data_IF_767995885814
#
_entry.id   IF_767995885814
#
_cell.length_a   1.000
_cell.length_b   1.000
_cell.length_c   1.000
_cell.angle_alpha   90.00
_cell.angle_beta   90.00
_cell.angle_gamma   90.00
#
_symmetry.space_group_name_H-M   'P 1'
#
loop_
_entity.id
_entity.type
_entity.pdbx_description
1 polymer ?
#
# COMPACT_ATOMS: atom_id res chain seq x y z
N UNK A 1 -1.61 20.18 -21.34
CA UNK A 1 -2.02 19.68 -20.57
C UNK A 1 -1.43 18.89 -19.71
N UNK A 2 -1.14 18.68 -19.57
CA UNK A 2 -0.25 18.71 -19.28
C UNK A 2 -0.38 18.02 -18.56
N UNK A 3 0.24 18.23 -18.31
CA UNK A 3 0.20 17.70 -17.11
C UNK A 3 -0.77 16.03 -17.45
N UNK A 4 -0.61 15.91 -18.74
CA UNK A 4 -1.50 14.59 -18.85
C UNK A 4 -0.50 13.31 -18.89
N UNK A 5 0.72 13.57 -18.72
CA UNK A 5 1.79 12.57 -18.49
C UNK A 5 1.63 12.11 -17.28
N UNK A 6 0.92 13.38 -16.19
CA UNK A 6 1.66 12.80 -14.95
C UNK A 6 -0.06 11.84 -14.31
N UNK A 7 -0.90 12.05 -15.27
CA UNK A 7 -2.05 11.27 -15.04
C UNK A 7 -1.80 9.98 -15.35
N UNK A 8 -0.97 9.59 -16.41
CA UNK A 8 -0.50 8.49 -16.42
C UNK A 8 0.34 7.63 -15.49
N UNK A 9 1.24 8.42 -15.27
CA UNK A 9 1.85 7.56 -14.19
C UNK A 9 1.00 7.28 -12.88
N UNK A 10 -0.17 8.35 -12.48
CA UNK A 10 -0.89 8.30 -11.65
C UNK A 10 -1.53 6.80 -11.85
N UNK A 11 -2.37 6.02 -12.98
CA UNK A 11 -2.51 5.40 -12.98
C UNK A 11 -2.21 3.60 -13.12
N UNK A 12 -0.79 3.60 -13.02
CA UNK A 12 0.21 2.64 -12.80
C UNK A 12 1.08 2.71 -12.13
N UNK A 13 1.33 1.19 -11.35
CA UNK A 13 2.34 1.10 -10.18
C UNK A 13 3.24 -0.02 -10.69
N UNK A 14 4.27 0.24 -10.13
CA UNK A 14 5.69 -1.41 -10.61
C UNK A 14 6.41 -1.35 -9.73
N UNK A 15 6.71 -2.24 -8.68
CA UNK A 15 7.59 -2.41 -7.87
C UNK A 15 7.47 -3.60 -7.30
N UNK A 16 8.65 -3.79 -6.10
CA UNK A 16 8.90 -5.18 -5.40
C UNK A 16 8.09 -5.16 -4.30
N UNK A 17 7.40 -6.36 -4.20
CA UNK A 17 6.55 -6.96 -2.85
C UNK A 17 7.41 -6.67 -1.65
N UNK A 18 6.86 -6.42 -0.85
CA UNK A 18 6.70 -6.75 0.93
C UNK A 18 6.09 -7.22 1.63
N UNK A 19 5.62 -8.13 1.45
CA UNK A 19 4.39 -8.99 2.37
C UNK A 19 4.60 -8.80 3.81
N UNK A 20 3.39 -8.96 3.93
CA UNK A 20 3.20 -8.96 5.55
C UNK A 20 1.58 -9.78 5.79
N UNK A 21 1.29 -10.22 7.05
CA UNK A 21 0.44 -11.42 7.28
C UNK A 21 -1.13 -10.55 7.69
N UNK A 22 -1.95 -11.20 8.70
CA UNK A 22 -3.73 -10.70 9.21
C UNK A 22 -2.97 -9.77 10.20
N UNK A 23 -3.78 -8.84 9.88
CA UNK A 23 -4.13 -7.94 11.37
C UNK A 23 -3.01 -7.12 11.27
N UNK A 24 -2.22 -6.49 10.34
CA UNK A 24 -1.11 -5.44 10.61
C UNK A 24 -2.35 -4.17 11.17
N UNK A 25 -2.21 -4.02 12.00
CA UNK A 25 -2.41 -2.65 12.94
C UNK A 25 -1.92 -1.35 12.87
N UNK A 26 -2.60 -0.50 12.95
CA UNK A 26 -1.79 1.32 12.76
C UNK A 26 -0.83 1.60 13.91
N UNK A 27 -0.92 0.88 14.84
CA UNK A 27 0.26 0.90 15.87
C UNK A 27 1.71 0.25 15.45
N UNK A 28 1.31 -0.63 14.79
CA UNK A 28 2.47 -1.67 13.91
C UNK A 28 2.83 -1.08 13.08
N UNK A 29 2.20 -0.05 12.33
CA UNK A 29 2.41 0.76 10.93
C UNK A 29 2.91 1.60 11.45
N UNK A 30 2.39 2.58 12.31
CA UNK A 30 3.48 3.47 12.47
C UNK A 30 3.22 3.97 14.27
N UNK A 31 4.26 3.38 15.06
CA UNK A 31 4.10 3.20 16.77
C UNK A 31 3.68 4.42 16.89
N UNK A 32 3.23 4.40 18.43
CA UNK A 32 2.80 5.69 18.58
C UNK A 32 3.59 6.51 19.51
N UNK A 33 4.85 6.08 19.65
CA UNK A 33 5.57 7.22 20.37
C UNK A 33 6.39 8.19 18.70
N UNK A 34 5.74 7.89 17.22
CA UNK A 34 6.22 8.97 16.80
C UNK A 34 4.93 9.78 16.57
N UNK A 35 3.89 9.43 16.67
CA UNK A 35 2.61 10.65 16.88
C UNK A 35 2.76 12.16 17.10
N UNK A 36 3.89 12.27 18.04
CA UNK A 36 3.71 13.72 18.09
C UNK A 36 4.44 14.77 16.84
N UNK A 37 4.58 13.64 15.63
CA UNK A 37 4.76 14.93 14.67
C UNK A 37 4.03 14.24 13.67
N UNK A 38 3.72 15.17 12.82
CA UNK A 38 3.15 14.82 11.49
C UNK A 38 3.37 15.34 10.50
N UNK A 39 5.11 15.46 10.27
CA UNK A 39 5.65 15.31 8.99
C UNK A 39 5.66 14.41 8.67
N UNK A 40 5.46 13.92 7.10
CA UNK A 40 5.38 12.68 6.21
C UNK A 40 6.98 12.24 6.47
N UNK A 41 7.45 13.06 6.44
CA UNK A 41 9.16 12.56 5.94
C UNK A 41 9.36 11.71 6.86
N UNK A 42 9.12 12.27 8.66
CA UNK A 42 9.80 11.71 9.63
C UNK A 42 9.09 10.94 9.78
N UNK A 43 7.46 10.50 9.97
CA UNK A 43 7.05 9.41 9.79
C UNK A 43 7.46 8.03 8.98
N UNK A 44 8.01 8.35 7.58
CA UNK A 44 8.31 7.29 6.82
C UNK A 44 9.86 6.50 7.22
N UNK A 45 10.10 7.69 7.84
CA UNK A 45 11.89 6.55 8.94
C UNK A 45 11.25 5.46 9.43
N UNK A 46 10.22 6.16 10.31
CA UNK A 46 9.88 4.98 11.35
C UNK A 46 8.67 3.95 10.80
N UNK A 47 8.33 3.94 8.95
CA UNK A 47 7.69 3.14 8.39
C UNK A 47 7.72 1.56 8.59
N UNK A 48 6.45 0.97 9.76
CA UNK A 48 6.72 -0.26 9.28
C UNK A 48 8.13 -0.97 10.28
N UNK A 49 8.51 0.54 11.64
CA UNK A 49 9.53 -0.41 12.28
C UNK A 49 9.79 -1.30 13.06
N UNK A 50 8.34 -1.68 13.54
CA UNK A 50 8.28 -2.92 14.58
C UNK A 50 7.63 -4.11 14.39
N UNK A 51 7.78 -4.28 13.15
CA UNK A 51 7.68 -5.34 12.45
C UNK A 51 8.63 -5.83 11.14
N UNK A 52 9.00 -5.05 10.64
CA UNK A 52 10.28 -5.12 10.04
C UNK A 52 11.49 -3.83 10.01
N UNK A 53 12.15 -4.22 10.77
CA UNK A 53 12.95 -2.79 11.36
C UNK A 53 14.03 -2.60 10.12
N UNK A 54 14.04 -3.21 8.98
CA UNK A 54 14.66 -3.07 8.03
C UNK A 54 13.97 -2.37 6.97
N UNK A 55 12.63 -2.61 6.67
CA UNK A 55 11.52 -2.01 5.89
C UNK A 55 12.38 -0.75 5.03
N UNK A 56 12.30 0.07 5.81
CA UNK A 56 12.78 1.82 5.31
C UNK A 56 14.01 1.90 4.46
N UNK A 57 15.02 0.95 4.90
CA UNK A 57 15.89 0.80 4.17
C UNK A 57 16.14 -0.14 2.90
N UNK A 58 15.33 -0.89 2.93
CA UNK A 58 14.89 -1.73 1.74
C UNK A 58 13.82 -1.51 1.12
N UNK A 59 13.22 -0.39 1.08
CA UNK A 59 11.82 0.04 0.24
C UNK A 59 12.28 1.09 -0.36
N UNK A 60 12.10 0.77 -2.06
CA UNK A 60 12.22 1.57 -2.94
C UNK A 60 10.97 2.48 -3.42
N UNK A 61 10.85 3.62 -4.09
CA UNK A 61 10.06 4.41 -4.47
C UNK A 61 9.60 3.76 -5.23
N UNK A 62 7.97 3.38 -4.97
CA UNK A 62 7.11 2.32 -6.03
C UNK A 62 6.79 1.20 -5.43
N UNK A 63 7.43 0.43 -4.77
CA UNK A 63 7.41 -0.72 -4.01
C UNK A 63 5.77 -0.36 -3.53
N UNK A 64 5.94 -1.87 -3.38
CA UNK A 64 4.09 -2.72 -3.17
C UNK A 64 4.12 -3.50 -1.95
N UNK A 65 2.99 -2.98 -0.92
CA UNK A 65 3.01 -3.84 0.71
C UNK A 65 1.59 -4.63 -0.17
N UNK A 66 2.18 -6.10 0.73
CA UNK A 66 1.33 -6.82 -0.02
C UNK A 66 0.68 -7.45 1.10
N UNK A 67 -0.36 -7.91 1.83
CA UNK A 67 -1.23 -7.98 2.90
C UNK A 67 -2.24 -9.60 3.00
N UNK A 68 -2.71 -9.54 4.10
CA UNK A 68 -3.72 -10.49 4.31
C UNK A 68 -4.80 -9.80 4.57
N UNK A 69 -5.59 -10.21 5.98
CA UNK A 69 -6.91 -9.95 6.20
C UNK A 69 -6.74 -8.57 7.46
N UNK A 70 -7.69 -7.77 7.26
CA UNK A 70 -8.05 -6.91 7.96
C UNK A 70 -6.81 -5.42 8.24
N UNK A 71 -6.18 -5.51 7.12
CA UNK A 71 -4.66 -4.66 7.66
C UNK A 71 -4.94 -3.15 7.66
N UNK A 72 -4.37 -2.50 8.73
CA UNK A 72 -4.85 -1.04 9.25
C UNK A 72 -5.36 -1.45 10.29
N UNK A 73 -5.90 -2.12 11.00
CA UNK A 73 -6.87 -2.55 12.04
C UNK A 73 -6.66 -1.75 13.17
N UNK A 74 -7.33 -1.79 14.10
CA UNK A 74 -6.76 -0.84 15.47
C UNK A 74 -7.38 0.78 15.30
N UNK A 75 -6.54 1.57 15.79
CA UNK A 75 -6.46 3.31 16.17
C UNK A 75 -6.94 3.78 14.81
N UNK A 76 -8.11 4.88 14.93
CA UNK A 76 -7.90 5.40 13.79
C UNK A 76 -6.92 6.34 13.87
N UNK A 77 -5.94 6.12 13.16
CA UNK A 77 -4.98 7.13 12.36
C UNK A 77 -4.23 7.27 11.40
N UNK A 78 -4.48 8.75 11.03
CA UNK A 78 -4.31 9.32 9.60
C UNK A 78 -2.88 8.98 9.44
N UNK A 79 -1.87 8.74 10.62
CA UNK A 79 -0.49 8.82 10.21
C UNK A 79 -0.36 7.81 9.43
N UNK A 80 -1.08 6.24 10.08
CA UNK A 80 -0.22 5.71 9.47
C UNK A 80 -0.26 5.11 7.61
N UNK A 81 -1.42 5.53 6.76
CA UNK A 81 -1.62 5.71 5.48
C UNK A 81 -0.24 6.65 5.16
N UNK A 82 -0.13 7.82 6.13
CA UNK A 82 0.71 9.06 5.63
C UNK A 82 1.97 8.20 5.39
N UNK A 83 1.70 7.43 6.69
CA UNK A 83 4.09 6.94 6.63
C UNK A 83 3.99 6.14 5.55
N UNK A 84 2.81 5.08 5.00
CA UNK A 84 3.38 4.02 4.35
C UNK A 84 3.79 4.88 2.58
N UNK A 85 2.68 5.78 2.66
CA UNK A 85 2.77 6.68 1.02
C UNK A 85 4.09 7.27 0.76
N UNK A 86 4.63 7.97 2.06
CA UNK A 86 5.71 8.88 2.36
C UNK A 86 6.90 8.19 2.12
N UNK A 87 6.54 6.79 2.83
CA UNK A 87 7.70 5.83 2.56
C UNK A 87 8.31 5.18 1.20
N UNK A 88 7.33 5.49 0.06
CA UNK A 88 7.85 5.30 -1.21
C UNK A 88 6.44 4.43 -1.79
N UNK A 89 5.60 4.02 -0.68
CA UNK A 89 4.97 3.04 -1.47
C UNK A 89 3.66 3.16 -2.35
N UNK A 90 3.84 2.50 -3.42
CA UNK A 90 3.05 2.56 -4.62
C UNK A 90 1.80 2.40 -4.51
N UNK A 91 1.39 1.50 -3.96
CA UNK A 91 0.12 0.88 -3.22
C UNK A 91 0.29 -0.33 -2.37
N UNK A 92 -0.94 -0.65 -2.21
CA UNK A 92 -1.08 -1.51 -0.90
C UNK A 92 -2.49 -2.24 -1.09
N UNK A 93 -2.27 -3.77 -1.48
CA UNK A 93 -2.22 -5.08 -1.59
C UNK A 93 -3.10 -5.39 -0.98
N UNK A 94 -4.47 -5.84 0.09
CA UNK A 94 -4.89 -6.72 1.02
C UNK A 94 -5.86 -7.38 0.69
N UNK A 95 -5.77 -8.54 1.38
CA UNK A 95 -7.23 -9.36 1.31
C UNK A 95 -8.16 -8.62 1.45
N UNK A 96 -7.97 -8.16 2.73
CA UNK A 96 -9.42 -6.69 3.30
C UNK A 96 -9.13 -6.02 3.74
N UNK A 97 -9.61 -4.94 4.50
CA UNK A 97 -8.87 -3.40 5.20
C UNK A 97 -10.24 -3.18 6.09
N UNK A 98 -8.89 -3.08 7.05
CA UNK A 98 -9.85 -1.98 7.97
C UNK A 98 -10.64 -0.84 7.91
N UNK A 99 -11.77 -0.50 7.91
CA UNK A 99 -12.96 0.49 6.98
C UNK A 99 -11.79 1.88 7.58
N UNK A 100 -11.77 2.19 8.69
CA UNK A 100 -11.10 3.38 8.74
C UNK A 100 -9.73 3.42 8.38
N UNK A 101 -9.02 2.34 8.13
CA UNK A 101 -7.80 2.58 7.67
C UNK A 101 -7.84 2.85 5.77
N UNK A 102 -8.97 2.34 5.63
CA UNK A 102 -9.67 2.13 3.92
C UNK A 102 -10.14 3.60 3.99
N UNK A 103 -10.65 4.21 4.34
CA UNK A 103 -11.16 5.67 4.47
C UNK A 103 -10.08 7.06 4.31
N UNK A 104 -9.11 6.66 5.58
CA UNK A 104 -7.78 7.72 5.48
C UNK A 104 -7.17 7.38 4.67
N UNK A 105 -6.99 5.92 4.36
CA UNK A 105 -5.91 6.20 2.73
C UNK A 105 -6.57 6.73 1.20
N UNK A 106 -7.66 6.61 1.32
CA UNK A 106 -8.39 7.31 0.37
C UNK A 106 -8.37 8.99 0.25
N UNK A 107 -8.44 9.45 1.55
CA UNK A 107 -8.37 10.68 2.00
C UNK A 107 -6.81 11.59 1.32
N UNK A 108 -5.97 10.46 2.01
CA UNK A 108 -4.86 11.17 1.19
C UNK A 108 -3.96 10.64 0.09
N UNK A 109 -4.45 9.52 -0.19
CA UNK A 109 -4.33 9.61 -2.03
C UNK A 109 -3.41 8.37 -1.97
N UNK A 110 -3.62 7.22 -0.78
CA UNK A 110 -2.48 6.20 -0.55
C UNK A 110 -3.43 5.46 -1.59
N UNK A 111 -2.94 4.57 -2.90
CA UNK A 111 -3.37 3.63 -3.89
C UNK A 111 -3.75 2.71 -2.83
N UNK A 112 -5.11 1.64 -2.83
CA UNK A 112 -5.11 0.21 -1.67
C UNK A 112 -6.13 -0.53 -2.67
N UNK A 113 -5.96 -1.65 -2.57
CA UNK A 113 -6.47 -3.01 -3.31
C UNK A 113 -6.85 -3.59 -2.35
N UNK A 114 -8.65 -4.08 -2.43
CA UNK A 114 -8.65 -5.43 -1.84
C UNK A 114 -8.65 -6.27 -2.83
N UNK A 115 -7.85 -7.30 -3.12
CA UNK A 115 -7.78 -8.74 -4.04
C UNK A 115 -7.39 -9.85 -3.00
N UNK A 116 -8.48 -10.69 -2.50
CA UNK A 116 -7.84 -11.77 -1.69
C UNK A 116 -7.57 -12.75 -2.38
N UNK A 117 -7.35 -12.70 -3.81
CA UNK A 117 -6.56 -13.79 -4.74
C UNK A 117 -5.26 -13.32 -5.07
N UNK A 118 -5.02 -11.83 -5.43
CA UNK A 118 -3.68 -11.52 -5.56
C UNK A 118 -2.97 -11.38 -4.02
N UNK A 119 -3.47 -11.21 -2.64
CA UNK A 119 -3.21 -11.04 -1.44
C UNK A 119 -2.52 -12.50 -1.75
N UNK A 120 -3.12 -13.73 -1.94
CA UNK A 120 -2.73 -15.05 -1.23
C UNK A 120 -1.47 -15.12 -2.00
N UNK A 121 -1.65 -14.84 -3.68
CA UNK A 121 -0.45 -15.62 -4.33
C UNK A 121 0.52 -14.94 -4.73
N UNK A 122 0.57 -13.76 -4.66
CA UNK A 122 1.96 -12.71 -4.54
C UNK A 122 2.44 -12.89 -3.34
N UNK A 123 4.33 -13.03 -3.87
CA UNK A 123 5.20 -13.68 -2.41
C UNK A 123 6.12 -11.94 -2.18
N UNK A 124 6.24 -12.18 -1.12
CA UNK A 124 7.74 -11.10 -0.62
C UNK A 124 8.81 -11.42 -2.03
N UNK A 125 9.25 -10.28 -2.24
CA UNK A 125 10.17 -9.61 -3.54
C UNK A 125 9.66 -9.92 -5.16
N UNK A 126 8.40 -10.44 -5.10
CA UNK A 126 8.35 -10.59 -6.37
C UNK A 126 7.79 -9.10 -7.00
N UNK A 127 8.07 -9.31 -8.50
CA UNK A 127 7.87 -7.47 -9.34
C UNK A 127 6.61 -8.00 -9.66
N UNK A 128 5.66 -6.82 -9.31
CA UNK A 128 4.26 -6.29 -9.61
C UNK A 128 4.20 -5.42 -10.04
N UNK A 129 3.28 -5.79 -11.44
CA UNK A 129 2.76 -4.26 -11.87
C UNK A 129 1.17 -4.32 -11.54
N UNK A 130 0.84 -3.00 -11.71
CA UNK A 130 -0.87 -2.47 -11.50
C UNK A 130 -0.97 -1.74 -12.15
N UNK A 131 -2.36 -1.62 -13.35
CA UNK A 131 -2.72 -0.95 -13.88
C UNK A 131 -4.20 -0.36 -13.34
N UNK A 132 -3.76 0.39 -12.88
CA UNK A 132 -5.40 1.09 -11.92
C UNK A 132 -6.82 1.16 -12.98
N UNK A 133 -6.03 1.42 -14.02
CA UNK A 133 -7.54 2.19 -15.21
C UNK A 133 -8.12 0.60 -15.78
N UNK A 134 -7.58 -0.62 -15.64
CA UNK A 134 -8.06 -1.67 -16.13
C UNK A 134 -8.55 -2.36 -14.84
N UNK A 135 -7.93 -2.60 -13.95
CA UNK A 135 -7.71 -2.84 -12.74
C UNK A 135 -6.89 -4.20 -12.64
N UNK A 136 -6.50 -4.51 -13.12
CA UNK A 136 -5.13 -5.96 -13.94
C UNK A 136 -4.30 -5.69 -12.75
N UNK A 137 -3.48 -6.88 -11.77
CA UNK A 137 -2.20 -6.89 -11.43
C UNK A 137 -1.79 -8.37 -12.00
N UNK A 138 -0.42 -7.71 -12.63
CA UNK A 138 0.47 -8.85 -12.96
C UNK A 138 1.67 -9.07 -12.16
N UNK A 139 1.31 -10.35 -11.76
CA UNK A 139 2.81 -10.49 -10.97
C UNK A 139 3.69 -11.09 -11.95
N UNK A 140 4.54 -10.33 -12.05
CA UNK A 140 5.71 -10.74 -13.13
C UNK A 140 6.74 -11.90 -12.69
N UNK A 141 7.03 -12.29 -11.80
CA UNK A 141 7.86 -13.40 -11.47
C UNK A 141 7.09 -14.77 -11.51
N UNK A 142 6.03 -14.74 -11.63
CA UNK A 142 5.24 -15.67 -11.80
C UNK A 142 4.53 -15.97 -12.55
N UNK A 143 4.54 -15.16 -13.37
CA UNK A 143 3.81 -14.60 -14.74
C UNK A 143 2.09 -14.85 -14.50
N UNK A 144 1.61 -14.41 -13.58
CA UNK A 144 -0.16 -14.50 -12.76
C UNK A 144 -0.26 -13.36 -13.42
N UNK A 145 -1.76 -13.27 -13.49
CA UNK A 145 -2.26 -12.07 -13.55
C UNK A 145 -3.69 -12.15 -12.94
N UNK A 146 -4.18 -11.04 -11.93
CA UNK A 146 -4.81 -10.95 -11.37
C UNK A 146 -6.12 -9.87 -11.36
N UNK A 147 -7.34 -9.14 -11.73
CA UNK A 147 -8.70 -8.77 -11.98
C UNK A 147 -9.26 -8.28 -10.56
N UNK A 148 -8.73 -6.99 -10.28
CA UNK A 148 -9.90 -6.39 -9.49
C UNK A 148 -10.70 -5.85 -9.81
N UNK A 149 -11.62 -5.46 -8.45
CA UNK A 149 -12.97 -5.04 -9.25
C UNK A 149 -12.70 -3.39 -9.32
N UNK A 150 -13.20 -2.76 -9.95
CA UNK A 150 -13.03 -1.64 -11.02
C UNK A 150 -13.35 -0.69 -10.01
N UNK A 151 -14.76 -0.89 -9.08
CA UNK A 151 -15.16 0.04 -7.76
C UNK A 151 -14.15 0.39 -6.67
N UNK A 152 -13.47 -0.69 -6.59
CA UNK A 152 -12.12 -0.32 -5.95
C UNK A 152 -11.42 0.92 -6.10
N UNK A 153 -11.13 0.76 -7.57
CA UNK A 153 -9.49 1.85 -7.92
C UNK A 153 -10.79 2.62 -7.80
N UNK A 154 -11.58 3.33 -8.15
CA UNK A 154 -12.56 4.31 -8.46
C UNK A 154 -12.55 5.49 -7.43
N UNK A 155 -12.23 4.72 -5.90
CA UNK A 155 -11.92 5.35 -4.49
C UNK A 155 -10.24 6.23 -4.62
N UNK A 156 -10.13 5.75 -5.34
CA UNK A 156 -8.33 6.65 -5.57
C UNK A 156 -8.52 7.77 -6.29
N UNK A 157 -9.11 8.28 -6.76
CA UNK A 157 -9.33 9.46 -8.46
C UNK A 157 -9.81 10.26 -7.40
#
# INVERSE_FOLDING_TARGET
>A
MYEYTGNEEYMKAEGRVFKFGDNVDTDVIIPARYLNSSDPAELATHCMEDIDKDFVKNVNKGDIIVANKNFGCGSSREHAPIAIKAAGVSCVIAETFARIFYRNSINIGLPIIECPEAAKAINAGDDVAIDFDSGVITDKTLSLIHISEPTRLLSIS
#
